data_IF_585396727552
#
_entry.id   IF_585396727552
#
_cell.length_a   1.000
_cell.length_b   1.000
_cell.length_c   1.000
_cell.angle_alpha   90.00
_cell.angle_beta   90.00
_cell.angle_gamma   90.00
#
_symmetry.space_group_name_H-M   'P 1'
#
loop_
_entity.id
_entity.type
_entity.pdbx_description
1 polymer ?
#
# COMPACT_ATOMS: atom_id res chain seq x y z
N UNK A 1 -28.51 -30.20 -3.12
CA UNK A 1 -28.79 -29.73 -4.66
C UNK A 1 -27.21 -29.64 -4.73
N UNK A 2 -26.78 -30.67 -5.45
CA UNK A 2 -25.70 -30.48 -6.59
C UNK A 2 -25.22 -29.18 -7.33
N UNK A 3 -24.17 -28.57 -7.42
CA UNK A 3 -23.99 -27.31 -7.99
C UNK A 3 -24.07 -28.66 -9.50
N UNK A 4 -24.78 -27.65 -10.62
CA UNK A 4 -25.04 -28.39 -12.18
C UNK A 4 -23.77 -28.72 -12.53
N UNK A 5 -22.45 -28.51 -12.22
CA UNK A 5 -21.16 -28.48 -13.12
C UNK A 5 -20.02 -27.91 -11.83
N UNK A 6 -20.36 -28.80 -10.96
CA UNK A 6 -18.91 -29.30 -10.34
C UNK A 6 -18.50 -30.12 -10.82
N UNK A 7 -16.85 -30.06 -10.81
CA UNK A 7 -15.68 -30.37 -11.99
C UNK A 7 -15.35 -29.70 -13.00
N UNK A 8 -15.80 -28.60 -13.38
CA UNK A 8 -14.93 -27.95 -14.51
C UNK A 8 -13.29 -28.04 -14.51
N UNK A 9 -12.50 -28.98 -14.84
CA UNK A 9 -11.39 -29.56 -14.67
C UNK A 9 -11.06 -27.95 -16.03
N UNK A 10 -9.85 -27.96 -15.93
CA UNK A 10 -8.98 -26.95 -17.00
C UNK A 10 -9.23 -27.75 -18.49
N UNK A 11 -9.43 -27.64 -19.41
CA UNK A 11 -8.74 -28.07 -20.68
C UNK A 11 -7.03 -28.16 -20.46
N UNK A 12 -6.59 -29.53 -21.43
CA UNK A 12 -4.80 -29.65 -21.09
C UNK A 12 -4.11 -28.46 -21.79
N UNK A 13 -2.93 -27.66 -21.84
CA UNK A 13 -2.14 -26.84 -21.91
C UNK A 13 -2.34 -26.82 -23.33
N UNK A 14 -2.23 -27.67 -23.79
CA UNK A 14 -2.04 -27.09 -25.45
C UNK A 14 -3.60 -27.05 -25.90
N UNK A 15 -4.35 -26.99 -25.29
CA UNK A 15 -6.26 -26.91 -25.71
C UNK A 15 -6.66 -25.46 -25.06
N UNK A 16 -5.74 -24.82 -23.98
CA UNK A 16 -6.20 -24.20 -23.50
C UNK A 16 -5.73 -22.42 -24.38
N UNK A 17 -6.55 -21.30 -24.22
CA UNK A 17 -6.57 -20.12 -24.78
C UNK A 17 -5.27 -19.12 -24.55
N UNK A 18 -5.03 -18.38 -25.26
CA UNK A 18 -3.87 -17.35 -25.09
C UNK A 18 -4.51 -16.90 -23.48
N UNK A 19 -5.18 -16.50 -23.30
CA UNK A 19 -6.36 -15.49 -22.40
C UNK A 19 -5.24 -16.21 -20.62
N UNK A 20 -5.48 -17.78 -20.72
CA UNK A 20 -5.09 -18.41 -20.07
C UNK A 20 -3.28 -18.77 -19.87
N UNK A 21 -2.61 -18.85 -20.88
CA UNK A 21 -1.33 -19.40 -21.29
C UNK A 21 -0.46 -18.06 -21.68
N UNK A 22 -0.51 -17.22 -21.92
CA UNK A 22 0.48 -16.18 -23.00
C UNK A 22 0.40 -14.90 -22.87
N UNK A 23 -1.12 -14.69 -22.49
CA UNK A 23 -1.53 -13.32 -22.48
C UNK A 23 -0.85 -12.77 -20.90
N UNK A 24 -0.87 -11.14 -21.19
CA UNK A 24 -0.33 -10.57 -20.13
C UNK A 24 -1.88 -10.96 -19.40
N UNK A 25 -1.88 -10.49 -17.52
CA UNK A 25 -3.13 -10.20 -17.03
C UNK A 25 -3.60 -9.07 -17.07
N UNK A 26 -5.25 -9.02 -17.96
CA UNK A 26 -6.13 -7.87 -17.86
C UNK A 26 -5.37 -6.82 -16.85
N UNK A 27 -4.98 -5.50 -17.82
CA UNK A 27 -4.65 -4.58 -17.00
C UNK A 27 -5.27 -3.54 -15.89
N UNK A 28 -6.63 -4.76 -15.44
CA UNK A 28 -7.79 -4.69 -14.54
C UNK A 28 -8.55 -3.70 -15.20
N UNK A 29 -9.54 -3.20 -14.38
CA UNK A 29 -10.57 -2.08 -14.86
C UNK A 29 -10.14 -0.50 -14.54
N UNK A 30 -8.98 -0.67 -13.93
CA UNK A 30 -8.16 1.02 -13.23
C UNK A 30 -8.01 1.41 -15.08
N UNK A 31 -8.47 2.90 -14.65
CA UNK A 31 -8.06 3.41 -16.07
C UNK A 31 -6.62 4.08 -15.78
N UNK A 32 -5.43 3.57 -16.57
CA UNK A 32 -4.40 4.38 -16.74
C UNK A 32 -4.15 5.59 -16.13
N UNK A 33 -5.21 6.38 -16.70
CA UNK A 33 -5.38 7.72 -16.23
C UNK A 33 -6.01 8.19 -14.90
N UNK A 34 -5.59 7.97 -13.89
CA UNK A 34 -6.35 8.59 -12.71
C UNK A 34 -5.46 10.23 -12.68
N UNK A 35 -6.92 11.01 -12.67
CA UNK A 35 -6.48 12.33 -12.35
C UNK A 35 -5.94 12.80 -11.45
N UNK A 36 -4.27 13.09 -11.40
CA UNK A 36 -3.92 13.38 -9.82
C UNK A 36 -5.28 13.99 -8.85
N UNK A 37 -4.89 13.42 -7.54
CA UNK A 37 -6.09 14.11 -6.42
C UNK A 37 -6.09 15.48 -6.62
N UNK A 38 -7.32 15.86 -6.82
CA UNK A 38 -7.46 17.76 -6.41
C UNK A 38 -7.25 17.93 -5.33
N UNK A 39 -6.30 17.43 -4.18
CA UNK A 39 -5.55 17.56 -2.95
C UNK A 39 -4.44 17.41 -2.84
N UNK A 40 -3.33 17.75 -3.21
CA UNK A 40 -2.36 17.40 -2.46
C UNK A 40 -1.89 17.01 -1.53
N UNK A 41 -0.96 16.21 -1.01
CA UNK A 41 -0.56 15.08 -0.06
C UNK A 41 -0.21 15.98 0.70
N UNK A 42 0.13 17.22 1.15
CA UNK A 42 0.40 18.29 2.21
C UNK A 42 -1.64 18.62 2.76
N UNK A 43 -2.45 18.12 1.81
CA UNK A 43 -3.94 18.88 2.53
C UNK A 43 -4.02 17.73 3.55
N UNK A 44 -3.33 16.50 3.53
CA UNK A 44 -3.78 15.54 4.82
C UNK A 44 -2.66 15.31 5.81
N UNK A 45 -1.98 15.68 5.81
CA UNK A 45 -0.75 16.89 6.81
C UNK A 45 -1.48 17.89 7.56
N UNK A 46 -2.13 18.42 7.03
CA UNK A 46 -3.02 19.71 7.45
C UNK A 46 -3.31 19.74 8.97
N UNK A 47 -3.00 19.97 9.88
CA UNK A 47 -3.52 20.04 11.51
C UNK A 47 -2.70 18.57 12.45
N UNK A 48 -1.67 18.04 11.52
CA UNK A 48 -1.01 17.29 12.07
C UNK A 48 0.28 17.92 12.45
N UNK A 49 -0.08 18.80 13.95
CA UNK A 49 1.09 19.91 14.05
C UNK A 49 2.08 19.04 15.48
N UNK A 50 3.14 18.90 15.51
CA UNK A 50 3.83 17.91 15.98
C UNK A 50 3.02 18.19 17.31
N UNK A 51 3.44 16.41 18.02
CA UNK A 51 3.00 16.08 19.61
C UNK A 51 3.68 18.04 20.84
N UNK A 52 2.76 17.82 21.91
CA UNK A 52 3.24 18.86 22.82
C UNK A 52 4.49 17.81 23.75
N UNK A 53 5.44 19.21 23.67
CA UNK A 53 6.89 18.46 24.49
C UNK A 53 6.22 17.80 25.40
N UNK A 54 7.41 16.47 25.78
CA UNK A 54 7.06 15.81 26.77
C UNK A 54 7.57 16.26 27.93
N UNK A 55 7.00 16.05 29.26
CA UNK A 55 7.97 16.93 30.58
C UNK A 55 9.16 16.13 31.14
N UNK A 56 9.84 15.37 30.37
CA UNK A 56 11.20 14.80 30.82
C UNK A 56 11.70 15.11 29.76
N UNK A 57 11.48 15.74 28.48
CA UNK A 57 12.47 16.05 27.62
C UNK A 57 13.85 16.68 27.55
N UNK A 58 13.20 17.72 28.28
CA UNK A 58 14.56 18.29 29.18
C UNK A 58 15.52 18.28 29.93
N UNK A 59 14.80 17.36 30.55
CA UNK A 59 15.57 16.40 31.89
C UNK A 59 16.57 15.78 30.77
N UNK A 60 15.89 14.42 29.98
CA UNK A 60 16.66 13.51 29.41
C UNK A 60 18.13 14.46 28.44
N UNK A 61 17.35 15.60 27.94
CA UNK A 61 18.59 16.02 27.20
C UNK A 61 19.75 16.74 27.75
N UNK A 62 19.19 17.36 28.99
CA UNK A 62 20.46 17.52 29.51
C UNK A 62 21.21 16.48 30.46
N UNK A 63 20.87 15.74 30.84
CA UNK A 63 21.81 14.81 31.35
C UNK A 63 22.66 14.25 30.31
N UNK A 64 21.92 13.90 29.14
CA UNK A 64 22.88 13.31 27.60
C UNK A 64 23.84 14.69 27.02
N UNK A 65 23.66 15.88 27.32
CA UNK A 65 24.24 16.96 27.41
C UNK A 65 25.77 17.10 27.67
N UNK A 66 25.11 16.92 29.32
CA UNK A 66 26.67 16.87 30.48
C UNK A 66 27.51 15.67 29.86
N UNK A 67 26.88 14.50 29.37
CA UNK A 67 27.83 13.29 29.28
C UNK A 67 28.75 12.87 27.95
N UNK A 68 28.13 13.65 26.64
CA UNK A 68 28.19 13.44 25.66
C UNK A 68 30.09 13.88 25.59
N UNK A 69 31.08 13.54 25.99
CA UNK A 69 32.94 13.39 25.38
C UNK A 69 32.75 12.60 24.31
N UNK A 70 33.31 13.50 23.05
CA UNK A 70 33.70 13.14 22.16
C UNK A 70 34.85 11.72 22.10
#
# INVERSE_FOLDING_TARGET
>A
MSAPRAGRQSPPPERQTGAQQQDPPSEGKAHPQYAPPEHSAQDQTAGLSSNPKHPLEDIESAKFAKGGIA
#
